data_IF_778128093471
#
_entry.id   IF_778128093471
#
_cell.length_a   1.000
_cell.length_b   1.000
_cell.length_c   1.000
_cell.angle_alpha   90.00
_cell.angle_beta   90.00
_cell.angle_gamma   90.00
#
_symmetry.space_group_name_H-M   'P 1'
#
loop_
_entity.id
_entity.type
_entity.pdbx_description
1 polymer ?
#
# COMPACT_ATOMS: atom_id res chain seq x y z
N UNK A 1 16.54 -9.02 0.58
CA UNK A 1 17.79 -7.94 0.28
C UNK A 1 18.38 -8.56 -0.80
N UNK A 2 19.27 -9.71 -0.51
CA UNK A 2 19.94 -10.38 -1.65
C UNK A 2 19.10 -10.19 -3.22
N UNK A 3 18.32 -11.15 -3.05
CA UNK A 3 16.80 -11.23 -4.52
C UNK A 3 16.82 -10.00 -4.95
N UNK A 4 15.98 -8.98 -4.35
CA UNK A 4 15.22 -7.55 -4.58
C UNK A 4 16.38 -6.48 -5.53
N UNK A 5 18.10 -6.85 -4.41
CA UNK A 5 18.68 -5.72 -5.05
C UNK A 5 19.41 -6.51 -6.38
N UNK A 6 20.06 -7.73 -6.52
CA UNK A 6 20.07 -8.75 -8.05
C UNK A 6 19.03 -8.16 -8.90
N UNK A 7 17.65 -8.32 -8.49
CA UNK A 7 16.58 -7.71 -9.49
C UNK A 7 16.80 -6.63 -9.67
N UNK A 8 17.11 -5.55 -9.18
CA UNK A 8 17.32 -4.19 -9.40
C UNK A 8 18.45 -3.92 -9.94
N UNK A 9 19.89 -4.89 -10.18
CA UNK A 9 20.45 -4.50 -10.95
C UNK A 9 19.97 -4.87 -12.72
N UNK A 10 19.45 -6.13 -12.44
CA UNK A 10 18.82 -6.68 -13.71
C UNK A 10 18.43 -5.39 -14.37
N UNK A 11 17.29 -4.66 -13.51
CA UNK A 11 16.57 -4.28 -14.02
C UNK A 11 16.99 -2.41 -14.95
N UNK A 12 18.24 -2.17 -14.20
CA UNK A 12 18.98 -1.31 -14.39
C UNK A 12 19.92 -1.52 -15.63
N UNK A 13 20.11 -3.16 -15.71
CA UNK A 13 20.89 -3.04 -17.13
C UNK A 13 20.36 -3.06 -18.38
N UNK A 14 18.49 -3.45 -18.06
CA UNK A 14 17.99 -3.71 -19.09
C UNK A 14 17.83 -1.57 -19.89
N UNK A 15 17.61 -0.51 -18.84
CA UNK A 15 17.81 0.28 -18.43
C UNK A 15 18.81 0.98 -19.29
N UNK A 16 19.88 0.50 -19.38
CA UNK A 16 21.25 1.26 -20.10
C UNK A 16 21.65 0.65 -21.12
N UNK A 17 20.60 -0.48 -21.76
CA UNK A 17 21.10 -1.47 -22.40
C UNK A 17 20.33 -0.56 -23.68
N UNK A 18 18.84 -0.79 -22.88
CA UNK A 18 17.97 0.11 -23.91
C UNK A 18 17.73 1.33 -24.39
N UNK A 19 18.59 2.24 -23.63
CA UNK A 19 19.28 3.51 -23.87
C UNK A 19 20.69 3.58 -25.08
N UNK A 20 21.34 2.61 -24.33
CA UNK A 20 22.58 2.26 -25.52
C UNK A 20 22.21 1.67 -26.65
N UNK A 21 21.35 1.16 -27.32
CA UNK A 21 20.63 0.60 -28.16
C UNK A 21 19.96 1.98 -29.35
N UNK A 22 19.97 2.97 -28.74
CA UNK A 22 19.38 4.02 -29.27
C UNK A 22 18.01 4.22 -29.19
N UNK A 23 17.13 3.41 -28.59
CA UNK A 23 15.74 3.68 -28.22
C UNK A 23 15.35 4.88 -27.12
N UNK A 24 14.32 5.33 -27.18
CA UNK A 24 14.36 6.60 -26.22
C UNK A 24 13.77 5.44 -24.42
N UNK A 25 13.83 6.60 -23.48
CA UNK A 25 13.86 6.64 -22.20
C UNK A 25 12.26 6.25 -22.23
N UNK A 26 11.58 6.34 -23.11
CA UNK A 26 10.55 5.90 -22.70
C UNK A 26 9.79 4.52 -23.23
N UNK A 27 10.65 3.91 -24.19
CA UNK A 27 10.97 2.27 -24.64
C UNK A 27 11.40 1.64 -23.11
N UNK A 28 11.90 2.08 -22.15
CA UNK A 28 12.63 1.52 -21.10
C UNK A 28 11.71 1.74 -19.92
N UNK A 29 10.33 2.54 -20.38
CA UNK A 29 9.67 2.60 -18.97
C UNK A 29 8.90 1.73 -18.21
N UNK A 30 8.84 0.75 -18.41
CA UNK A 30 8.93 -0.73 -17.91
C UNK A 30 9.98 -1.14 -17.02
N UNK A 31 10.90 -1.34 -17.65
CA UNK A 31 12.46 -1.71 -16.69
C UNK A 31 12.27 -0.10 -15.79
N UNK A 32 12.12 0.89 -16.04
CA UNK A 32 12.55 2.33 -15.23
C UNK A 32 11.57 1.99 -14.09
N UNK A 33 10.21 1.79 -14.21
CA UNK A 33 8.67 1.75 -13.37
C UNK A 33 9.34 0.03 -12.06
N UNK A 34 9.62 -0.67 -12.55
CA UNK A 34 10.10 -1.78 -12.13
C UNK A 34 11.62 -1.83 -10.76
N UNK A 35 12.40 -1.09 -11.69
CA UNK A 35 13.54 -0.49 -10.99
C UNK A 35 13.18 0.29 -9.69
N UNK A 36 12.42 1.32 -9.61
CA UNK A 36 11.91 2.12 -9.00
C UNK A 36 11.17 1.38 -7.94
N UNK A 37 10.33 0.54 -8.26
CA UNK A 37 9.09 -0.05 -7.49
C UNK A 37 10.20 -1.13 -6.47
N UNK A 38 11.18 -1.65 -6.98
CA UNK A 38 12.45 -2.76 -6.33
C UNK A 38 12.89 -1.77 -5.68
N UNK A 39 13.61 -0.17 -5.23
CA UNK A 39 13.80 0.34 -4.84
C UNK A 39 12.83 0.79 -3.66
N UNK A 40 11.61 0.76 -3.72
CA UNK A 40 10.86 1.03 -2.79
C UNK A 40 10.49 0.51 -1.93
N UNK A 41 10.67 -0.96 -2.19
CA UNK A 41 10.63 -2.71 -1.53
C UNK A 41 11.81 -2.82 -0.85
N UNK A 42 12.77 -2.17 -1.14
CA UNK A 42 13.70 -2.32 -0.39
C UNK A 42 14.40 -1.55 0.75
N UNK A 43 14.25 0.02 0.39
CA UNK A 43 14.02 1.25 1.04
C UNK A 43 12.70 0.41 2.46
N UNK A 44 11.79 -0.19 2.20
CA UNK A 44 10.97 -0.78 3.33
C UNK A 44 11.68 -1.81 4.66
N UNK A 45 12.33 -2.50 3.40
CA UNK A 45 12.47 -3.86 3.73
C UNK A 45 13.62 -3.52 4.55
N UNK A 46 14.92 -2.71 4.33
CA UNK A 46 15.87 -2.13 5.07
C UNK A 46 15.14 -1.56 6.59
N UNK A 47 14.09 -0.84 6.29
CA UNK A 47 13.60 -0.05 7.61
C UNK A 47 12.71 -1.20 8.37
N UNK A 48 12.34 -2.04 8.10
CA UNK A 48 11.45 -2.98 9.00
C UNK A 48 12.36 -3.91 9.37
N UNK A 49 13.00 -4.14 8.69
CA UNK A 49 14.70 -5.75 9.55
C UNK A 49 15.76 -4.22 9.80
N UNK A 50 15.27 -4.12 11.21
CA UNK A 50 16.63 -3.30 12.33
C UNK A 50 18.08 -4.26 11.88
N UNK A 51 18.88 -3.47 11.40
CA UNK A 51 20.35 -3.50 11.89
C UNK A 51 20.84 -5.46 11.83
N UNK A 52 20.13 -6.18 11.69
CA UNK A 52 21.22 -7.45 10.78
C UNK A 52 22.27 -7.75 10.04
N UNK A 53 22.37 -6.50 9.33
CA UNK A 53 23.79 -6.18 8.33
C UNK A 53 23.56 -5.05 7.50
N UNK A 54 23.95 -4.11 8.49
CA UNK A 54 23.63 -2.44 8.40
C UNK A 54 24.34 -2.08 7.37
N UNK A 55 25.70 -2.92 7.08
CA UNK A 55 26.94 -2.55 6.05
C UNK A 55 26.06 -3.29 4.54
N UNK A 56 25.20 -4.12 4.58
CA UNK A 56 24.84 -4.14 3.33
C UNK A 56 23.66 -3.49 2.68
N UNK A 57 23.16 -3.27 3.94
CA UNK A 57 21.97 -2.16 3.83
C UNK A 57 22.34 -0.89 3.48
N UNK A 58 23.64 -0.41 4.29
CA UNK A 58 24.10 0.97 4.08
C UNK A 58 24.88 0.76 2.14
N UNK A 59 25.60 -0.48 1.52
CA UNK A 59 26.15 -0.56 0.13
C UNK A 59 24.91 -0.64 -0.22
N UNK A 60 23.90 -1.16 -0.25
CA UNK A 60 22.54 -1.17 -1.15
C UNK A 60 21.80 -0.08 -1.30
N UNK A 61 21.79 0.74 -0.30
CA UNK A 61 21.35 2.44 -0.43
C UNK A 61 22.49 3.48 -1.08
N UNK A 62 23.88 2.94 -0.80
CA UNK A 62 24.84 3.80 -1.93
C UNK A 62 24.68 3.30 -3.35
N UNK A 63 24.41 2.06 -3.91
CA UNK A 63 24.37 1.28 -4.88
C UNK A 63 23.06 2.41 -5.74
N UNK A 64 22.00 2.26 -4.87
CA UNK A 64 20.73 2.76 -5.04
C UNK A 64 21.17 4.43 -6.11
N UNK A 65 21.34 5.12 -4.62
CA UNK A 65 21.61 6.44 -5.06
C UNK A 65 22.51 6.64 -6.49
N UNK A 66 23.24 5.85 -6.64
CA UNK A 66 24.91 6.10 -7.80
C UNK A 66 23.71 5.46 -9.15
N UNK A 67 23.01 5.04 -8.96
CA UNK A 67 21.93 4.12 -10.10
C UNK A 67 20.48 5.52 -10.35
N UNK A 68 20.23 5.93 -9.13
CA UNK A 68 19.36 7.40 -9.58
C UNK A 68 20.36 8.30 -9.70
N UNK A 69 21.35 8.19 -9.60
CA UNK A 69 22.13 10.00 -10.39
C UNK A 69 22.48 9.33 -11.54
N UNK A 70 22.63 8.24 -12.06
CA UNK A 70 22.96 8.03 -13.27
C UNK A 70 21.55 7.44 -14.13
N UNK A 71 20.62 7.48 -14.15
CA UNK A 71 18.98 7.44 -14.16
C UNK A 71 18.83 9.15 -14.80
N UNK A 72 18.76 9.79 -13.64
CA UNK A 72 18.94 10.79 -13.71
C UNK A 72 19.17 12.05 -14.98
N UNK A 73 20.59 11.55 -14.85
CA UNK A 73 21.34 12.25 -15.95
C UNK A 73 21.49 11.74 -17.26
N UNK A 74 20.43 10.11 -17.64
CA UNK A 74 20.02 9.75 -18.91
C UNK A 74 18.50 10.23 -19.14
N UNK A 75 17.88 10.85 -17.88
CA UNK A 75 16.65 11.14 -18.36
C UNK A 75 16.67 12.87 -18.86
N UNK A 76 17.64 13.96 -17.85
CA UNK A 76 18.06 14.79 -18.64
C UNK A 76 18.85 15.15 -19.76
N UNK A 77 19.49 14.31 -19.59
CA UNK A 77 20.25 14.25 -21.33
C UNK A 77 19.65 13.42 -22.74
N UNK A 78 18.94 12.67 -22.63
CA UNK A 78 18.04 11.64 -23.45
C UNK A 78 17.33 11.86 -23.57
N UNK A 79 15.90 12.30 -22.72
CA UNK A 79 14.43 12.92 -22.50
C UNK A 79 14.50 13.51 -23.49
N UNK A 80 13.31 14.20 -22.92
CA UNK A 80 12.71 15.52 -22.75
C UNK A 80 13.10 16.42 -21.84
N UNK A 81 13.25 17.77 -21.98
CA UNK A 81 13.45 18.63 -20.85
C UNK A 81 12.32 19.05 -19.92
N UNK A 82 12.68 18.13 -18.70
CA UNK A 82 11.92 18.60 -17.80
C UNK A 82 11.02 16.79 -17.08
N UNK A 83 11.51 16.19 -17.95
CA UNK A 83 11.40 14.94 -17.36
C UNK A 83 11.58 14.09 -16.31
N UNK A 84 12.56 14.45 -15.79
CA UNK A 84 12.59 14.02 -14.23
C UNK A 84 12.00 14.81 -13.42
N UNK A 85 11.71 15.47 -13.72
CA UNK A 85 10.34 16.17 -12.97
C UNK A 85 9.18 15.81 -13.02
N UNK A 86 8.72 15.73 -13.98
CA UNK A 86 7.45 14.90 -14.67
C UNK A 86 7.65 13.79 -13.63
N UNK A 87 8.68 12.84 -14.03
CA UNK A 87 8.69 11.34 -13.37
C UNK A 87 8.38 11.30 -11.57
N UNK A 88 9.22 12.34 -10.77
CA UNK A 88 8.94 12.84 -9.44
C UNK A 88 7.74 12.92 -9.30
N UNK A 89 6.55 13.81 -9.63
CA UNK A 89 5.35 14.30 -9.82
C UNK A 89 4.74 12.80 -9.70
N UNK A 90 4.73 11.73 -11.26
CA UNK A 90 4.03 11.00 -11.46
C UNK A 90 4.34 9.83 -10.55
N UNK A 91 5.67 9.63 -9.71
CA UNK A 91 5.86 8.97 -8.63
C UNK A 91 5.37 9.12 -7.38
N UNK A 92 4.71 10.26 -7.08
CA UNK A 92 4.16 10.62 -5.84
C UNK A 92 2.75 10.55 -6.02
N UNK A 93 2.29 11.01 -7.53
CA UNK A 93 0.90 10.72 -7.67
C UNK A 93 0.48 9.18 -7.38
N UNK A 94 0.98 8.18 -7.70
CA UNK A 94 1.25 6.50 -7.72
C UNK A 94 1.17 6.27 -6.53
N UNK A 95 1.97 6.58 -5.63
CA UNK A 95 1.95 6.19 -3.94
C UNK A 95 0.83 6.91 -3.65
N UNK A 96 0.26 8.15 -3.84
CA UNK A 96 -0.83 8.75 -3.39
C UNK A 96 -1.82 7.79 -3.53
N UNK A 97 -2.18 7.40 -5.02
CA UNK A 97 -2.92 6.16 -5.16
C UNK A 97 -3.30 5.19 -4.79
N UNK A 98 -1.87 4.63 -4.52
CA UNK A 98 -1.95 3.10 -4.07
C UNK A 98 -2.62 3.60 -2.26
N UNK A 99 -1.88 4.40 -1.56
CA UNK A 99 -2.41 4.80 -0.30
C UNK A 99 -3.87 5.05 -0.19
N UNK A 100 -4.60 5.95 -0.89
CA UNK A 100 -5.66 6.25 -1.25
C UNK A 100 -6.61 4.78 -1.56
N UNK A 101 -6.32 3.65 -2.25
CA UNK A 101 -6.93 2.94 -2.59
C UNK A 101 -6.91 1.70 -1.34
N UNK A 102 -5.82 1.77 -0.58
CA UNK A 102 -5.60 1.22 0.88
C UNK A 102 -6.48 1.16 1.91
N UNK A 103 -6.87 2.63 1.75
CA UNK A 103 -7.25 3.42 2.66
C UNK A 103 -8.97 3.21 2.52
N UNK A 104 -9.35 3.41 1.33
CA UNK A 104 -10.82 2.60 1.02
C UNK A 104 -10.99 1.51 1.05
N UNK A 105 -10.19 0.46 1.13
CA UNK A 105 -10.38 -0.67 1.11
C UNK A 105 -10.55 -1.43 2.85
N UNK A 106 -9.93 -0.64 3.25
CA UNK A 106 -9.81 -0.60 4.81
C UNK A 106 -11.11 -0.03 5.67
N UNK A 107 -11.46 1.41 5.25
CA UNK A 107 -12.97 2.06 5.14
C UNK A 107 -14.15 1.21 5.13
N UNK A 108 -13.44 0.33 4.08
CA UNK A 108 -14.57 -1.01 3.53
C UNK A 108 -15.26 -2.23 4.30
N UNK A 109 -13.78 -2.27 4.89
CA UNK A 109 -13.82 -3.47 5.87
C UNK A 109 -14.16 -3.19 7.19
N UNK A 110 -14.17 -1.95 7.65
CA UNK A 110 -14.33 -1.26 8.83
C UNK A 110 -16.10 -1.32 8.90
N UNK A 111 -16.63 -0.78 8.35
CA UNK A 111 -18.21 -0.47 7.87
C UNK A 111 -18.64 -1.87 7.40
N UNK A 112 -18.29 -2.97 7.17
CA UNK A 112 -18.91 -4.01 6.77
C UNK A 112 -18.97 -4.80 8.43
N UNK A 113 -17.86 -4.73 9.27
CA UNK A 113 -18.09 -5.30 11.14
C UNK A 113 -19.01 -4.10 11.84
N UNK A 114 -18.92 -2.68 11.24
CA UNK A 114 -20.20 -2.15 12.05
C UNK A 114 -21.49 -2.60 11.56
N UNK A 115 -22.13 -2.79 10.25
CA UNK A 115 -22.72 -2.77 10.06
C UNK A 115 -23.84 -4.36 10.97
N UNK A 116 -22.50 -5.30 10.56
CA UNK A 116 -23.33 -6.72 11.47
C UNK A 116 -23.44 -6.51 13.08
N UNK A 117 -22.19 -5.88 13.48
CA UNK A 117 -22.43 -5.71 14.82
C UNK A 117 -23.76 -4.65 15.31
N UNK A 118 -24.12 -3.46 14.38
CA UNK A 118 -24.84 -3.29 14.78
C UNK A 118 -26.29 -3.50 14.33
N UNK A 119 -26.60 -4.58 13.88
CA UNK A 119 -27.57 -5.75 13.67
C UNK A 119 -27.65 -6.29 14.38
N UNK A 120 -26.59 -7.06 14.89
CA UNK A 120 -26.90 -8.02 16.32
C UNK A 120 -27.51 -7.10 17.51
N UNK A 121 -26.82 -6.08 17.79
CA UNK A 121 -27.25 -5.23 19.17
C UNK A 121 -28.24 -4.75 18.90
N UNK A 122 -28.59 -4.10 17.79
CA UNK A 122 -29.76 -3.98 17.27
C UNK A 122 -31.40 -4.96 17.82
N UNK A 123 -31.07 -6.44 17.58
CA UNK A 123 -31.56 -7.46 17.38
C UNK A 123 -32.03 -8.03 18.64
N UNK A 124 -30.50 -7.76 19.21
CA UNK A 124 -30.49 -8.60 20.91
C UNK A 124 -31.28 -7.30 21.58
N UNK A 125 -31.24 -6.31 21.48
CA UNK A 125 -31.80 -5.34 22.65
C UNK A 125 -33.20 -5.24 22.01
N UNK A 126 -33.64 -5.28 20.80
CA UNK A 126 -35.07 -5.92 20.87
C UNK A 126 -35.60 -6.99 20.92
N UNK A 127 -35.05 -8.31 21.02
CA UNK A 127 -35.56 -9.37 22.30
C UNK A 127 -35.63 -9.25 23.59
N UNK A 128 -34.89 -8.38 24.16
CA UNK A 128 -34.45 -8.05 25.37
C UNK A 128 -36.15 -7.02 26.27
N UNK A 129 -36.21 -6.21 25.26
CA UNK A 129 -37.98 -5.53 25.60
C UNK A 129 -38.74 -5.96 25.25
N UNK A 130 -38.59 -6.68 24.13
CA UNK A 130 -39.82 -7.92 23.91
C UNK A 130 -39.82 -8.55 25.23
N UNK A 131 -38.89 -9.51 25.76
CA UNK A 131 -39.47 -10.45 26.71
C UNK A 131 -39.63 -10.10 27.71
N UNK A 132 -39.13 -8.76 28.19
CA UNK A 132 -39.40 -8.02 29.16
C UNK A 132 -41.01 -7.39 29.40
N UNK A 133 -41.70 -7.13 28.12
CA UNK A 133 -42.93 -6.33 28.17
C UNK A 133 -43.53 -7.55 28.15
N UNK A 134 -43.29 -8.82 27.44
CA UNK A 134 -44.17 -10.40 27.74
C UNK A 134 -43.60 -10.76 29.41
N UNK A 135 -42.53 -10.91 30.05
CA UNK A 135 -42.78 -11.10 31.90
C UNK A 135 -43.61 -10.14 32.04
N UNK A 136 -43.70 -9.07 31.89
CA UNK A 136 -44.55 -7.78 32.68
C UNK A 136 -46.57 -8.41 32.42
N UNK A 137 -46.61 -8.34 31.27
CA UNK A 137 -47.76 -8.84 31.04
C UNK A 137 -48.00 -10.40 31.08
N UNK A 138 -47.23 -11.29 31.65
CA UNK A 138 -48.13 -12.24 32.05
C UNK A 138 -48.34 -12.57 33.61
N UNK A 139 -46.90 -11.73 34.54
CA UNK A 139 -46.99 -11.17 36.02
C UNK A 139 -48.64 -10.92 35.93
N UNK A 140 -48.76 -9.84 35.21
CA UNK A 140 -50.36 -9.44 35.77
C UNK A 140 -51.56 -10.03 35.02
N UNK A 141 -51.30 -10.95 34.47
CA UNK A 141 -52.34 -11.80 34.09
C UNK A 141 -52.82 -12.92 34.83
N UNK A 142 -51.55 -13.24 35.66
CA UNK A 142 -51.50 -14.09 37.08
C UNK A 142 -51.88 -13.83 38.26
N UNK A 143 -51.36 -12.17 38.25
CA UNK A 143 -51.77 -11.74 39.06
C UNK A 143 -53.68 -11.20 39.30
N UNK A 144 -54.10 -11.60 38.05
CA UNK A 144 -55.50 -11.23 38.08
C UNK A 144 -56.31 -12.35 37.86
N UNK A 145 -55.66 -13.28 37.74
CA UNK A 145 -56.44 -14.85 37.93
C UNK A 145 -56.60 -15.49 39.12
N UNK A 146 -55.80 -14.56 40.03
CA UNK A 146 -55.73 -15.11 41.36
C UNK A 146 -57.00 -14.36 42.43
N UNK A 147 -57.10 -13.55 41.93
CA UNK A 147 -58.42 -12.54 42.61
C UNK A 147 -59.87 -12.51 41.99
#
# INVERSE_FOLDING_TARGET
MIAELAAANAAFGVIKETVANGKEIYEAGEALADYFGLKAQIQKKAHEHGYKSDLQAFMAAEQLKEYEAALKQMMVWQGRGGLWQDWLTYQQEMRQSREAAEKEEKLKKVKRKERIVNICLSITLGACILSAIGLVGYIFYWLAQQR
#
